data_IF_599539899529
#
_entry.id   IF_599539899529
#
_cell.length_a   1.000
_cell.length_b   1.000
_cell.length_c   1.000
_cell.angle_alpha   90.00
_cell.angle_beta   90.00
_cell.angle_gamma   90.00
#
_symmetry.space_group_name_H-M   'P 1'
#
loop_
_entity.id
_entity.type
_entity.pdbx_description
1 polymer ?
#
# COMPACT_ATOMS: atom_id res chain seq x y z
N UNK A 1 0.35 -10.95 21.05
CA UNK A 1 0.30 -10.76 19.86
C UNK A 1 0.61 -11.24 19.06
N UNK A 2 0.53 -12.45 17.97
CA UNK A 2 1.84 -11.89 16.80
C UNK A 2 0.85 -11.35 15.46
N UNK A 3 1.76 -10.53 16.19
CA UNK A 3 1.17 -9.25 14.96
C UNK A 3 1.79 -9.17 13.41
N UNK A 4 2.71 -10.50 13.25
CA UNK A 4 3.47 -11.08 11.67
C UNK A 4 2.92 -12.43 11.55
N UNK A 5 1.85 -12.99 11.59
CA UNK A 5 1.26 -14.10 11.37
C UNK A 5 0.55 -14.06 10.88
N UNK A 6 -0.22 -12.56 9.85
CA UNK A 6 -1.05 -12.08 9.22
C UNK A 6 -0.38 -12.44 7.69
N UNK A 7 -1.01 -12.89 6.96
CA UNK A 7 -0.28 -12.86 5.31
C UNK A 7 -0.33 -11.38 4.93
N UNK A 8 0.34 -11.00 3.77
CA UNK A 8 0.18 -9.48 3.06
C UNK A 8 -1.30 -9.28 2.42
N UNK A 9 -1.94 -8.58 3.05
CA UNK A 9 -3.71 -8.26 2.41
C UNK A 9 -3.49 -7.00 2.26
N UNK A 10 -3.82 -6.23 1.16
CA UNK A 10 -4.08 -4.67 0.52
C UNK A 10 -5.58 -5.33 -0.51
N UNK A 11 -5.98 -4.08 -0.61
CA UNK A 11 -7.64 -3.68 -1.33
C UNK A 11 -7.12 -2.78 -2.10
N UNK A 12 -7.90 -2.96 -3.47
CA UNK A 12 -8.29 -1.58 -4.20
C UNK A 12 -10.00 -1.32 -3.79
N UNK A 13 -10.15 -0.10 -3.43
CA UNK A 13 -11.69 0.04 -3.27
C UNK A 13 -11.95 0.70 -4.57
N UNK A 14 -13.58 0.44 -4.85
CA UNK A 14 -13.87 0.68 -5.89
C UNK A 14 -14.86 1.83 -5.45
N UNK A 15 -14.47 3.29 -5.99
CA UNK A 15 -14.77 4.17 -6.12
C UNK A 15 -15.87 4.92 -7.17
N UNK A 16 -16.97 5.02 -6.63
CA UNK A 16 -18.13 5.57 -7.11
C UNK A 16 -18.24 7.09 -7.27
N UNK A 17 -18.91 7.48 -7.92
CA UNK A 17 -19.16 9.21 -8.11
C UNK A 17 -19.86 9.68 -7.29
N UNK A 18 -20.49 9.03 -6.13
CA UNK A 18 -20.92 9.55 -4.87
C UNK A 18 -20.02 9.60 -3.80
N UNK A 19 -18.62 8.99 -3.98
CA UNK A 19 -17.54 9.19 -2.92
C UNK A 19 -16.61 10.16 -3.55
N UNK A 20 -16.51 10.27 -4.84
CA UNK A 20 -16.18 12.15 -5.36
C UNK A 20 -16.47 13.09 -4.29
N UNK A 21 -18.06 13.06 -4.42
CA UNK A 21 -18.70 14.25 -3.81
C UNK A 21 -18.04 14.62 -2.70
N UNK A 22 -18.05 13.81 -1.80
CA UNK A 22 -16.72 13.91 -0.60
C UNK A 22 -15.46 14.81 -0.89
N UNK A 23 -15.10 14.81 -1.84
CA UNK A 23 -13.76 15.85 -1.70
C UNK A 23 -12.42 15.16 -1.62
N UNK A 24 -12.57 13.67 -1.15
CA UNK A 24 -11.79 12.60 -0.67
C UNK A 24 -12.26 11.43 -1.20
N UNK A 25 -10.85 10.82 -1.33
CA UNK A 25 -11.57 9.09 -1.46
C UNK A 25 -10.39 8.37 -1.81
N UNK A 26 -10.72 7.08 -0.66
CA UNK A 26 -9.66 5.97 -0.31
C UNK A 26 -9.40 4.96 -1.62
N UNK A 27 -8.16 4.84 -2.18
CA UNK A 27 -8.00 4.39 -3.52
C UNK A 27 -7.74 2.68 -3.26
N UNK A 28 -6.56 2.59 -2.21
CA UNK A 28 -5.99 1.42 -1.35
C UNK A 28 -5.94 1.31 -0.11
N UNK A 29 -6.02 0.18 0.79
CA UNK A 29 -5.77 0.04 2.13
C UNK A 29 -5.09 -1.12 1.76
N UNK A 30 -4.07 -1.83 3.31
CA UNK A 30 -3.40 -2.33 3.26
C UNK A 30 -2.45 -2.71 4.15
N UNK A 31 -1.70 -3.86 4.45
CA UNK A 31 -0.90 -4.19 5.10
C UNK A 31 -0.09 -5.48 4.55
N UNK A 32 1.52 -5.05 5.00
CA UNK A 32 2.46 -6.30 4.57
C UNK A 32 3.67 -6.43 5.91
N UNK A 33 3.79 -7.24 6.40
CA UNK A 33 4.39 -8.04 7.50
C UNK A 33 5.93 -7.91 6.57
N UNK A 34 7.00 -7.45 7.17
CA UNK A 34 8.25 -7.59 6.44
C UNK A 34 8.91 -8.71 7.38
N UNK A 35 9.34 -9.65 7.39
CA UNK A 35 9.95 -10.22 8.07
C UNK A 35 11.81 -9.80 7.83
N UNK A 36 12.35 -10.13 8.75
CA UNK A 36 14.00 -10.24 8.80
C UNK A 36 14.59 -10.92 7.82
N UNK A 37 15.58 -10.23 6.80
CA UNK A 37 16.00 -10.28 5.29
C UNK A 37 15.22 -11.06 4.71
N UNK A 38 13.60 -10.55 4.13
CA UNK A 38 12.94 -10.35 3.09
C UNK A 38 13.39 -9.69 2.16
N UNK A 39 13.12 -9.56 0.91
CA UNK A 39 13.20 -8.40 0.00
C UNK A 39 12.31 -6.98 0.13
N UNK A 40 12.31 -6.17 0.10
CA UNK A 40 11.31 -4.83 0.52
C UNK A 40 11.67 -4.17 -0.55
N UNK A 41 11.05 -3.57 -1.43
CA UNK A 41 9.71 -3.70 -1.53
C UNK A 41 9.30 -5.11 -2.50
N UNK A 42 7.85 -5.82 -1.99
CA UNK A 42 7.42 -6.73 -3.09
C UNK A 42 7.21 -6.15 -4.20
N UNK A 43 7.02 -7.48 -5.20
CA UNK A 43 6.77 -6.60 -6.90
C UNK A 43 5.37 -7.22 -6.78
N UNK A 44 4.47 -7.47 -5.73
CA UNK A 44 2.79 -8.64 -5.97
C UNK A 44 2.02 -7.45 -6.15
N UNK A 45 2.33 -6.26 -6.06
CA UNK A 45 1.76 -4.71 -6.54
C UNK A 45 1.29 -4.54 -8.42
N UNK A 46 0.44 -3.73 -8.98
CA UNK A 46 0.13 -3.38 -10.26
C UNK A 46 1.76 -2.37 -10.60
N UNK A 47 2.32 -2.77 -11.55
CA UNK A 47 3.87 -2.02 -11.69
C UNK A 47 3.74 -0.41 -11.29
N UNK A 48 2.73 0.08 -11.56
CA UNK A 48 2.74 1.32 -10.95
C UNK A 48 2.76 1.83 -9.49
N UNK A 49 2.88 0.73 -8.77
CA UNK A 49 2.92 0.80 -7.41
C UNK A 49 4.49 0.23 -7.49
N UNK A 50 5.51 0.17 -8.06
CA UNK A 50 6.79 -0.58 -7.78
C UNK A 50 7.40 0.85 -7.22
N UNK A 51 8.36 0.25 -6.41
CA UNK A 51 9.07 1.66 -5.47
C UNK A 51 10.29 1.15 -5.99
N UNK A 52 11.09 2.01 -6.32
CA UNK A 52 12.69 1.73 -6.03
C UNK A 52 13.51 2.32 -4.95
N UNK A 53 14.45 1.94 -4.28
CA UNK A 53 15.11 2.41 -3.37
C UNK A 53 15.69 3.69 -3.92
N UNK A 54 16.52 3.41 -5.22
CA UNK A 54 17.24 4.48 -5.59
C UNK A 54 17.00 5.31 -6.06
N UNK A 55 15.81 5.42 -6.67
CA UNK A 55 14.74 6.35 -7.63
C UNK A 55 13.92 7.04 -6.68
N UNK A 56 13.08 6.17 -5.89
CA UNK A 56 11.91 6.43 -5.72
C UNK A 56 10.78 6.30 -6.77
N UNK A 57 9.53 6.69 -6.57
CA UNK A 57 8.55 6.62 -7.46
C UNK A 57 7.41 7.94 -7.25
N UNK A 58 6.76 7.83 -8.51
CA UNK A 58 5.51 9.35 -8.00
C UNK A 58 4.29 8.31 -8.18
N UNK A 59 3.29 8.93 -7.35
CA UNK A 59 1.95 8.58 -7.79
C UNK A 59 0.74 9.52 -7.73
N UNK A 60 -0.10 9.73 -8.03
CA UNK A 60 -1.38 10.52 -8.71
C UNK A 60 -2.05 10.88 -7.64
N UNK A 61 -1.43 10.11 -6.09
CA UNK A 61 -2.45 10.29 -5.24
C UNK A 61 -1.88 10.56 -3.89
N UNK A 62 -2.09 10.91 -2.42
CA UNK A 62 -1.40 10.22 -1.52
C UNK A 62 -1.50 9.31 -0.75
N UNK A 63 -0.21 8.97 0.70
CA UNK A 63 -0.10 8.03 0.98
C UNK A 63 0.01 8.20 2.41
N UNK A 64 -0.50 7.41 3.80
CA UNK A 64 -0.28 7.47 4.88
C UNK A 64 0.48 6.22 5.32
N UNK A 65 1.74 5.90 5.30
CA UNK A 65 2.72 4.98 5.89
C UNK A 65 2.48 5.27 7.10
N UNK A 66 2.47 3.73 7.70
CA UNK A 66 2.44 3.24 9.13
C UNK A 66 3.90 2.35 9.07
N UNK A 67 4.78 3.05 9.61
CA UNK A 67 5.97 1.79 10.08
C UNK A 67 5.97 1.59 11.20
N UNK A 68 6.04 -0.02 11.53
CA UNK A 68 6.09 -0.16 12.80
C UNK A 68 7.66 -1.54 13.44
N UNK A 69 7.80 -1.55 14.42
CA UNK A 69 8.76 -3.04 14.53
C UNK A 69 7.79 -4.19 15.30
#
# INVERSE_FOLDING_TARGET
MRYNDFGIDFKYLLVSEKDKKFGLTINTVGFQPIAPNTVDPSTDHPKSYYFRPDKGRVLSEYQFVYISK
#
